data_IF_792771463701
#
_entry.id   IF_792771463701
#
_cell.length_a   1.000
_cell.length_b   1.000
_cell.length_c   1.000
_cell.angle_alpha   90.00
_cell.angle_beta   90.00
_cell.angle_gamma   90.00
#
_symmetry.space_group_name_H-M   'P 1'
#
loop_
_entity.id
_entity.type
_entity.pdbx_description
1 polymer ?
#
# COMPACT_ATOMS: atom_id res chain seq x y z
N UNK A 1 15.18 13.13 -1.78
CA UNK A 1 15.51 12.66 -0.86
C UNK A 1 14.51 11.22 0.04
N UNK A 2 13.16 11.55 0.21
CA UNK A 2 12.39 10.58 0.49
C UNK A 2 12.36 9.34 -0.49
N UNK A 3 11.50 9.42 -1.69
CA UNK A 3 11.70 8.31 -2.66
C UNK A 3 13.15 7.78 -3.01
N UNK A 4 14.38 8.17 -2.78
CA UNK A 4 15.67 6.89 -2.56
C UNK A 4 15.77 6.34 -1.33
N UNK A 5 15.31 6.94 -0.51
CA UNK A 5 15.77 5.77 1.07
C UNK A 5 14.45 5.01 0.93
N UNK A 6 13.10 5.08 0.39
CA UNK A 6 12.42 3.76 0.52
C UNK A 6 12.48 2.82 -0.57
N UNK A 7 13.38 3.31 -1.49
CA UNK A 7 13.62 2.23 -2.67
C UNK A 7 14.66 1.63 -2.13
N UNK A 8 16.06 2.42 -1.27
CA UNK A 8 17.01 1.50 -0.88
C UNK A 8 16.59 1.16 0.33
N UNK A 9 15.89 1.43 1.63
CA UNK A 9 14.91 0.38 2.80
C UNK A 9 14.31 -0.87 2.16
N UNK A 10 13.39 -0.74 0.82
CA UNK A 10 13.00 -1.93 0.42
C UNK A 10 13.79 -2.82 -0.43
N UNK A 11 14.82 -1.96 -1.42
CA UNK A 11 16.06 -3.28 -1.93
C UNK A 11 16.53 -3.96 -0.96
N UNK A 12 17.08 -3.32 -0.04
CA UNK A 12 17.87 -4.00 1.52
C UNK A 12 17.11 -4.41 2.43
N UNK A 13 15.38 -4.73 2.52
CA UNK A 13 14.86 -5.69 2.86
C UNK A 13 15.12 -6.93 2.47
N UNK A 14 14.79 -6.93 1.24
CA UNK A 14 14.89 -8.28 0.54
C UNK A 14 13.36 -9.49 0.48
N UNK A 15 13.18 -10.20 0.27
CA UNK A 15 11.83 -11.09 0.13
C UNK A 15 11.52 -11.06 1.58
N UNK A 16 10.49 -11.45 1.72
CA UNK A 16 9.57 -11.41 3.23
C UNK A 16 8.54 -13.03 2.86
N UNK A 17 8.50 -13.59 3.87
CA UNK A 17 7.73 -14.74 4.36
C UNK A 17 6.08 -14.41 3.79
N UNK A 18 5.76 -15.59 3.26
CA UNK A 18 4.24 -15.36 3.03
C UNK A 18 3.24 -14.82 4.54
N UNK A 19 2.40 -13.79 4.21
CA UNK A 19 1.27 -12.87 5.13
C UNK A 19 2.02 -12.24 5.97
N UNK A 20 3.45 -12.07 5.54
CA UNK A 20 4.17 -10.74 6.93
C UNK A 20 4.25 -9.36 5.46
N UNK A 21 3.46 -9.38 4.52
CA UNK A 21 3.81 -8.18 3.21
C UNK A 21 3.49 -6.83 4.24
N UNK A 22 2.15 -6.63 4.90
CA UNK A 22 1.71 -5.38 5.66
C UNK A 22 2.88 -5.53 6.78
N UNK A 23 3.16 -6.39 7.51
CA UNK A 23 4.46 -5.71 8.53
C UNK A 23 5.52 -5.29 7.77
N UNK A 24 6.51 -6.21 6.86
CA UNK A 24 7.65 -5.10 6.12
C UNK A 24 7.00 -4.26 6.18
N UNK A 25 6.06 -4.11 5.48
CA UNK A 25 6.25 -2.30 4.78
C UNK A 25 5.88 -1.53 5.51
N UNK A 26 5.06 -2.08 6.67
CA UNK A 26 4.75 -0.61 7.85
C UNK A 26 5.56 -0.41 8.86
N UNK A 27 7.01 -1.36 8.73
CA UNK A 27 8.69 -1.25 9.36
C UNK A 27 9.30 -0.45 8.70
N UNK A 28 9.63 -0.65 7.11
CA UNK A 28 9.87 0.36 6.14
C UNK A 28 9.46 1.61 6.30
N UNK A 29 7.75 1.97 6.26
CA UNK A 29 7.57 2.89 6.06
C UNK A 29 8.17 4.02 7.16
N UNK A 30 7.77 3.51 9.06
CA UNK A 30 8.00 3.78 9.42
C UNK A 30 9.62 4.68 9.78
N UNK A 31 10.25 3.98 9.12
CA UNK A 31 11.76 4.75 8.91
C UNK A 31 12.18 5.56 7.65
N UNK A 32 11.01 6.54 7.22
CA UNK A 32 11.26 7.57 6.02
C UNK A 32 10.07 8.38 6.79
N UNK A 33 10.98 9.77 6.39
CA UNK A 33 10.32 10.81 7.27
C UNK A 33 9.34 11.52 6.54
N UNK A 34 7.73 11.89 7.68
CA UNK A 34 6.63 12.00 7.04
C UNK A 34 5.97 10.51 7.05
N UNK A 35 6.53 9.54 7.52
CA UNK A 35 5.24 8.27 7.83
C UNK A 35 5.74 7.90 9.18
N UNK A 36 6.50 8.41 10.06
CA UNK A 36 6.71 8.09 11.11
C UNK A 36 5.66 7.39 12.30
N UNK A 37 4.28 8.36 11.91
CA UNK A 37 2.84 7.83 12.28
C UNK A 37 2.31 6.37 11.99
N UNK A 38 2.99 5.82 11.26
CA UNK A 38 2.56 4.03 10.71
C UNK A 38 2.78 3.45 12.06
N UNK A 39 1.78 2.72 12.25
CA UNK A 39 2.23 1.50 13.20
C UNK A 39 2.46 0.22 12.37
N UNK A 40 3.23 -0.48 13.17
CA UNK A 40 3.57 -1.75 12.30
C UNK A 40 2.13 -2.44 13.17
N UNK A 41 2.26 -3.37 12.02
CA UNK A 41 0.83 -3.86 11.75
C UNK A 41 1.04 -5.52 10.71
N UNK A 42 0.57 -6.68 11.56
CA UNK A 42 0.09 -7.56 9.86
C UNK A 42 -1.00 -7.61 9.46
N UNK A 43 -1.69 -6.38 9.74
CA UNK A 43 -2.87 -6.59 8.61
C UNK A 43 -3.45 -5.53 7.93
N UNK A 44 -3.36 -5.59 6.19
CA UNK A 44 -3.28 -5.01 5.59
C UNK A 44 -4.44 -3.72 5.66
N UNK A 45 -5.38 -3.84 6.32
CA UNK A 45 -6.32 -3.03 5.93
C UNK A 45 -6.09 -1.76 7.11
N UNK A 46 -5.15 -2.42 8.65
CA UNK A 46 -5.10 -1.27 9.60
C UNK A 46 -3.48 -0.63 8.88
N UNK A 47 -2.93 -1.16 7.99
CA UNK A 47 -1.78 -0.26 7.25
C UNK A 47 -2.50 0.85 6.45
N UNK A 48 -3.35 0.37 5.65
CA UNK A 48 -4.10 1.67 4.46
C UNK A 48 -4.64 2.17 5.58
N UNK A 49 -5.32 2.22 6.96
CA UNK A 49 -6.10 2.77 7.63
C UNK A 49 -4.79 3.93 8.16
N UNK A 50 -4.02 3.45 8.29
CA UNK A 50 -3.04 4.64 8.80
C UNK A 50 -2.36 5.22 7.95
N UNK A 51 -2.40 5.07 6.56
CA UNK A 51 -1.69 5.83 5.31
C UNK A 51 -2.74 6.66 5.35
N UNK A 52 -4.37 6.48 5.14
CA UNK A 52 -4.69 7.11 4.73
C UNK A 52 -4.93 8.62 5.73
N UNK A 53 -4.56 8.87 6.98
CA UNK A 53 -4.54 9.25 8.14
C UNK A 53 -3.27 10.48 7.54
N UNK A 54 -2.19 10.38 6.79
CA UNK A 54 -1.20 11.21 6.49
C UNK A 54 -1.45 12.26 5.77
N UNK A 55 -1.44 13.73 6.23
CA UNK A 55 -1.89 14.84 5.65
C UNK A 55 -1.69 14.60 4.15
N UNK A 56 -2.81 15.16 3.46
CA UNK A 56 -2.58 15.28 1.81
C UNK A 56 -2.48 14.04 0.99
N UNK A 57 -3.00 12.45 1.73
CA UNK A 57 -3.50 11.85 1.26
C UNK A 57 -4.90 11.42 0.94
N UNK A 58 -5.14 11.19 -0.36
CA UNK A 58 -6.73 11.15 -0.73
C UNK A 58 -6.98 9.18 -0.94
N UNK A 59 -8.29 8.79 -0.87
CA UNK A 59 -8.61 7.79 -0.22
C UNK A 59 -9.07 7.46 -1.56
N UNK A 60 -9.12 6.58 -2.11
CA UNK A 60 -10.61 5.53 -3.16
C UNK A 60 -10.62 3.86 -2.44
N UNK A 61 -11.24 3.57 -2.56
CA UNK A 61 -11.65 2.31 -2.13
C UNK A 61 -12.00 1.00 -3.36
N UNK A 62 -11.83 0.18 -3.81
CA UNK A 62 -12.59 -0.22 -4.52
C UNK A 62 -12.20 -1.72 -4.39
N UNK A 63 -13.46 -2.75 -4.72
CA UNK A 63 -14.01 -3.58 -4.10
C UNK A 63 -14.03 -4.53 -5.75
N UNK A 64 -14.04 -6.06 -5.18
CA UNK A 64 -13.98 -6.65 -6.52
C UNK A 64 -14.88 -7.63 -5.45
N UNK A 65 -15.98 -7.95 -6.38
CA UNK A 65 -17.53 -9.05 -5.56
C UNK A 65 -16.80 -10.35 -6.40
N UNK A 66 -17.19 -11.16 -5.98
CA UNK A 66 -17.52 -12.60 -6.73
C UNK A 66 -18.60 -12.40 -7.60
N UNK A 67 -18.06 -12.46 -8.69
CA UNK A 67 -18.91 -13.47 -10.10
C UNK A 67 -18.46 -13.88 -11.19
N UNK A 68 -18.80 -14.42 -12.54
CA UNK A 68 -17.73 -15.18 -13.13
C UNK A 68 -16.98 -14.48 -13.90
N UNK A 69 -17.00 -12.97 -13.99
CA UNK A 69 -15.98 -12.37 -14.57
C UNK A 69 -15.09 -11.01 -14.04
N UNK A 70 -14.13 -11.72 -13.27
CA UNK A 70 -13.76 -11.02 -11.75
C UNK A 70 -12.43 -9.40 -12.67
N UNK A 71 -11.52 -9.92 -13.53
CA UNK A 71 -10.94 -9.36 -13.73
C UNK A 71 -11.43 -8.13 -14.71
N UNK A 72 -12.76 -8.26 -15.43
CA UNK A 72 -13.47 -6.80 -16.51
C UNK A 72 -13.50 -5.93 -15.50
N UNK A 73 -14.07 -6.19 -14.63
CA UNK A 73 -14.80 -4.78 -13.52
C UNK A 73 -13.77 -4.03 -12.92
N UNK A 74 -12.53 -4.70 -12.54
CA UNK A 74 -10.93 -4.46 -12.26
C UNK A 74 -10.49 -3.28 -12.57
N UNK A 75 -10.73 -4.14 -13.98
CA UNK A 75 -9.94 -3.22 -15.39
C UNK A 75 -10.72 -1.70 -15.90
N UNK A 76 -12.20 -1.43 -15.29
CA UNK A 76 -12.90 -0.50 -16.02
C UNK A 76 -13.01 -0.21 -15.03
N UNK A 77 -12.79 -0.49 -13.77
CA UNK A 77 -12.92 0.85 -12.80
C UNK A 77 -11.18 1.48 -12.79
N UNK A 78 -10.11 0.51 -13.16
CA UNK A 78 -8.63 1.16 -13.90
C UNK A 78 -9.17 2.31 -14.40
N UNK A 79 -9.17 1.99 -15.65
CA UNK A 79 -9.71 3.00 -16.66
C UNK A 79 -10.37 4.05 -16.61
N UNK A 80 -12.06 4.00 -15.52
CA UNK A 80 -12.68 4.94 -15.58
C UNK A 80 -12.01 6.54 -14.56
N UNK A 81 -11.11 5.56 -13.80
CA UNK A 81 -10.19 6.79 -13.12
C UNK A 81 -9.18 7.40 -13.24
N UNK A 82 -8.40 6.91 -14.56
CA UNK A 82 -7.54 7.19 -15.10
C UNK A 82 -5.80 6.36 -14.32
N UNK A 83 -6.32 5.47 -13.49
CA UNK A 83 -5.51 4.93 -12.57
C UNK A 83 -4.17 4.34 -13.31
N UNK A 84 -3.87 4.49 -14.39
CA UNK A 84 -2.99 4.32 -15.19
C UNK A 84 -1.45 5.20 -14.70
N UNK A 85 -0.55 4.63 -14.39
CA UNK A 85 0.73 4.15 -14.15
C UNK A 85 1.24 3.78 -15.71
#
# INVERSE_FOLDING_TARGET
IVVQKALNLAKSNGPVAPALCARSVSILLRKIPGFRSIKVTYFPEKLMKDFSNIKGVKTKKIFEYDGPDKHKKLIELEKKYELKN
#
